data_IF_949497314426
#
_entry.id   IF_949497314426
#
_cell.length_a   1.000
_cell.length_b   1.000
_cell.length_c   1.000
_cell.angle_alpha   90.00
_cell.angle_beta   90.00
_cell.angle_gamma   90.00
#
_symmetry.space_group_name_H-M   'P 1'
#
loop_
_entity.id
_entity.type
_entity.pdbx_description
1 polymer ?
#
# COMPACT_ATOMS: atom_id res chain seq x y z
N UNK A 1 -3.91 9.35 10.53
CA UNK A 1 -3.08 9.13 9.65
C UNK A 1 -1.69 9.59 9.75
N UNK A 2 -0.59 9.67 9.62
CA UNK A 2 0.66 10.15 9.96
C UNK A 2 1.51 10.29 8.42
N UNK A 3 1.57 11.64 8.06
CA UNK A 3 2.29 12.21 6.66
C UNK A 3 3.73 12.34 7.19
N UNK A 4 4.96 11.86 6.72
CA UNK A 4 6.01 12.80 6.89
C UNK A 4 7.02 13.53 5.70
N UNK A 5 6.66 14.48 5.80
CA UNK A 5 7.93 15.52 5.08
C UNK A 5 8.98 15.12 4.72
N UNK A 6 9.64 14.94 3.86
CA UNK A 6 11.14 15.28 3.19
C UNK A 6 11.25 16.67 3.10
N UNK A 7 12.21 16.92 4.15
CA UNK A 7 13.44 17.94 3.82
C UNK A 7 14.27 17.48 3.16
N UNK A 8 14.55 17.64 1.86
CA UNK A 8 16.06 16.85 1.21
C UNK A 8 17.31 17.62 1.60
N UNK A 9 18.34 17.28 1.97
CA UNK A 9 19.72 17.15 2.09
C UNK A 9 20.51 16.84 1.28
N UNK A 10 20.65 16.98 -0.10
CA UNK A 10 21.04 15.97 -0.96
C UNK A 10 23.22 15.58 -0.42
N UNK A 11 22.92 14.15 -0.10
CA UNK A 11 24.44 13.51 0.45
C UNK A 11 25.02 12.00 -0.77
N UNK A 12 25.70 13.18 -1.57
CA UNK A 12 26.48 11.79 -2.74
C UNK A 12 27.28 11.04 -1.80
N UNK A 13 26.98 9.58 -2.37
CA UNK A 13 27.74 8.61 -1.69
C UNK A 13 27.40 7.61 -3.05
N UNK A 14 28.54 7.94 -3.83
CA UNK A 14 28.32 6.49 -4.93
C UNK A 14 29.13 5.10 -4.19
N UNK A 15 28.07 3.52 -4.41
CA UNK A 15 28.60 2.80 -4.68
C UNK A 15 27.19 1.79 -4.23
N UNK A 16 26.86 1.15 -4.89
CA UNK A 16 25.57 0.13 -4.71
C UNK A 16 25.47 -0.61 -6.32
N UNK A 17 25.96 -1.86 -5.87
CA UNK A 17 25.53 -2.90 -6.90
C UNK A 17 24.20 -3.26 -6.82
N UNK A 18 23.63 -3.23 -8.33
CA UNK A 18 21.88 -3.51 -8.61
C UNK A 18 21.61 -5.08 -7.96
N UNK A 19 21.21 -5.33 -6.86
CA UNK A 19 20.26 -6.59 -6.96
C UNK A 19 18.93 -6.29 -7.26
N UNK A 20 18.72 -7.26 -8.12
CA UNK A 20 17.09 -6.90 -8.53
C UNK A 20 16.45 -7.80 -7.68
N UNK A 21 15.94 -7.62 -6.52
CA UNK A 21 15.14 -7.83 -5.38
C UNK A 21 13.60 -7.16 -5.66
N UNK A 22 12.47 -8.40 -5.90
CA UNK A 22 11.11 -7.71 -6.16
C UNK A 22 10.32 -7.18 -4.63
N UNK A 23 11.94 -7.05 -3.60
CA UNK A 23 11.28 -6.79 -2.45
C UNK A 23 12.42 -5.36 -1.72
N UNK A 24 11.95 -4.36 -1.13
CA UNK A 24 13.03 -3.53 -1.14
C UNK A 24 13.01 -3.43 0.20
N UNK A 25 14.20 -3.24 1.45
CA UNK A 25 14.35 -2.58 2.59
C UNK A 25 14.59 -1.40 2.95
N UNK A 26 13.74 -0.69 3.66
CA UNK A 26 13.80 0.98 4.15
C UNK A 26 14.39 0.99 4.77
N UNK A 27 15.27 2.23 5.49
CA UNK A 27 15.59 3.07 6.24
C UNK A 27 15.15 3.79 7.03
N UNK A 28 14.40 3.34 8.62
CA UNK A 28 13.27 3.81 9.26
C UNK A 28 13.13 5.08 9.53
N UNK A 29 12.23 5.47 10.01
CA UNK A 29 11.72 6.97 9.59
C UNK A 29 11.48 7.68 11.49
N UNK A 30 12.24 8.63 11.41
CA UNK A 30 12.17 9.45 13.02
C UNK A 30 11.52 10.69 12.54
N UNK A 31 10.62 11.03 13.35
CA UNK A 31 10.12 12.58 13.22
C UNK A 31 9.00 12.84 12.28
N UNK A 32 7.83 12.22 12.07
CA UNK A 32 6.52 11.88 11.56
C UNK A 32 5.55 12.99 11.41
N UNK A 33 4.95 13.72 11.00
CA UNK A 33 3.91 14.80 11.64
C UNK A 33 2.05 14.22 10.88
N UNK A 34 1.81 14.18 11.66
CA UNK A 34 0.12 14.23 11.33
C UNK A 34 -0.10 14.95 10.13
N UNK A 35 -0.85 13.79 9.27
CA UNK A 35 -1.05 13.90 7.90
C UNK A 35 -2.51 15.35 8.17
N UNK A 36 -2.59 16.44 7.27
CA UNK A 36 -3.92 17.27 6.99
C UNK A 36 -4.79 16.45 6.71
N UNK A 37 -6.23 16.82 6.98
CA UNK A 37 -7.28 16.22 7.42
C UNK A 37 -7.73 15.96 5.34
N UNK A 38 -7.19 16.30 4.61
CA UNK A 38 -7.62 16.15 3.18
C UNK A 38 -6.45 15.31 2.69
N UNK A 39 -5.88 14.97 3.26
CA UNK A 39 -4.53 14.44 2.97
C UNK A 39 -4.52 12.50 3.02
N UNK A 40 -3.94 11.96 1.78
CA UNK A 40 -4.30 10.41 1.75
C UNK A 40 -5.75 9.72 1.87
N UNK A 41 -6.73 10.62 1.76
CA UNK A 41 -8.46 9.70 1.88
C UNK A 41 -8.02 8.89 0.61
N UNK A 42 -7.61 8.52 -0.34
CA UNK A 42 -6.87 6.96 -0.73
C UNK A 42 -6.81 5.94 -0.20
N UNK A 43 -5.88 6.27 1.29
CA UNK A 43 -6.14 4.86 2.04
C UNK A 43 -7.18 4.42 2.53
N UNK A 44 -7.42 2.66 2.37
CA UNK A 44 -8.41 2.34 2.60
C UNK A 44 -7.74 1.49 3.70
N UNK A 45 -8.56 0.94 4.93
CA UNK A 45 -8.94 0.11 5.60
C UNK A 45 -9.54 -1.13 5.45
N UNK A 46 -8.91 -2.11 5.18
CA UNK A 46 -9.62 -3.21 5.05
C UNK A 46 -9.92 -4.46 5.95
N UNK A 47 -10.83 -4.68 6.33
CA UNK A 47 -10.96 -5.45 7.83
C UNK A 47 -11.74 -6.79 7.52
N UNK A 48 -11.19 -7.91 7.36
CA UNK A 48 -11.37 -9.08 7.49
C UNK A 48 -12.08 -9.86 8.56
N UNK A 49 -13.17 -10.54 8.86
CA UNK A 49 -14.21 -10.68 9.97
C UNK A 49 -14.72 -11.89 9.62
N UNK A 50 -14.45 -13.30 10.28
CA UNK A 50 -15.36 -14.25 10.47
C UNK A 50 -16.04 -14.57 11.10
N UNK A 51 -16.41 -13.69 12.12
CA UNK A 51 -17.56 -13.87 13.35
C UNK A 51 -16.78 -14.17 14.85
N UNK A 52 -15.53 -15.00 14.74
CA UNK A 52 -14.87 -14.85 15.94
C UNK A 52 -13.19 -14.66 15.88
N UNK A 53 -12.62 -14.26 14.56
CA UNK A 53 -11.13 -13.69 14.37
C UNK A 53 -11.41 -12.18 13.56
N UNK A 54 -10.78 -11.16 13.49
CA UNK A 54 -10.49 -10.20 12.69
C UNK A 54 -9.15 -9.69 12.13
N UNK A 55 -8.73 -9.84 11.33
CA UNK A 55 -7.61 -9.01 10.40
C UNK A 55 -7.73 -7.77 10.12
N UNK A 56 -6.85 -6.83 10.54
CA UNK A 56 -6.42 -5.89 9.64
C UNK A 56 -5.57 -5.41 8.76
N UNK A 57 -5.57 -4.66 7.47
CA UNK A 57 -4.90 -4.22 6.68
C UNK A 57 -5.07 -2.53 6.38
N UNK A 58 -4.22 -2.28 5.27
CA UNK A 58 -4.33 -0.80 4.71
C UNK A 58 -4.54 -1.64 3.21
N UNK A 59 -4.84 -0.38 2.43
CA UNK A 59 -4.75 -0.87 1.06
C UNK A 59 -4.53 0.74 0.51
N UNK A 60 -4.86 0.88 -0.87
CA UNK A 60 -4.84 2.24 -1.96
C UNK A 60 -5.38 2.67 -2.85
N UNK A 61 -6.87 3.30 -2.98
CA UNK A 61 -7.26 3.64 -3.74
C UNK A 61 -6.64 3.86 -4.77
N UNK A 62 -6.28 3.18 -6.39
CA UNK A 62 -5.53 3.73 -7.03
C UNK A 62 -6.30 3.96 -8.55
N UNK A 63 -7.68 3.15 -8.37
CA UNK A 63 -8.78 4.06 -9.40
C UNK A 63 -9.97 3.68 -8.60
N UNK A 64 -11.39 4.57 -9.04
CA UNK A 64 -12.22 4.51 -8.59
C UNK A 64 -12.69 3.54 -8.10
N UNK A 65 -12.76 1.93 -8.58
CA UNK A 65 -12.94 0.66 -8.25
C UNK A 65 -12.07 0.06 -8.33
N UNK A 66 -10.65 0.22 -7.98
CA UNK A 66 -10.02 -1.42 -7.85
C UNK A 66 -9.07 -0.03 -6.59
N UNK A 67 -8.92 -1.40 -5.36
CA UNK A 67 -7.58 -1.14 -4.55
C UNK A 67 -6.55 -2.49 -4.44
N UNK A 68 -5.40 -1.53 -4.56
CA UNK A 68 -4.29 -2.08 -4.37
C UNK A 68 -4.11 -2.38 -3.00
N UNK A 69 -2.80 -3.34 -2.47
CA UNK A 69 -2.75 -4.14 -1.25
C UNK A 69 -2.00 -5.24 -1.21
N UNK A 70 -1.69 -5.60 0.07
CA UNK A 70 -1.00 -7.28 0.24
C UNK A 70 -1.67 -8.59 -0.26
N UNK A 71 -1.01 -9.59 -0.78
CA UNK A 71 -2.00 -10.54 -1.07
C UNK A 71 -2.42 -11.35 0.29
N UNK A 72 -1.13 -11.56 1.04
CA UNK A 72 -1.77 -11.75 2.68
C UNK A 72 -2.92 -11.51 3.36
N UNK A 73 -3.23 -10.07 2.99
CA UNK A 73 -4.52 -9.63 3.63
C UNK A 73 -5.69 -10.30 3.43
N UNK A 74 -5.56 -10.88 2.49
CA UNK A 74 -6.99 -11.66 2.08
C UNK A 74 -7.20 -13.21 2.22
N UNK A 75 -8.17 -13.48 2.91
CA UNK A 75 -9.17 -14.72 3.25
C UNK A 75 -9.59 -15.10 3.18
N UNK A 76 -9.52 -16.36 2.44
CA UNK A 76 -10.46 -17.21 1.08
C UNK A 76 -11.10 -18.52 2.07
N UNK A 77 -10.79 -18.41 3.03
CA UNK A 77 -11.69 -19.68 4.38
C UNK A 77 -12.86 -19.32 4.05
N UNK A 78 -13.97 -20.05 3.86
CA UNK A 78 -15.39 -20.17 4.31
C UNK A 78 -15.36 -19.30 5.25
N UNK A 79 -16.67 -18.14 5.18
CA UNK A 79 -16.84 -17.56 6.37
C UNK A 79 -16.39 -15.88 6.53
N UNK A 80 -15.13 -16.20 5.92
CA UNK A 80 -14.94 -14.80 6.16
C UNK A 80 -15.23 -13.81 4.80
N UNK A 81 -15.86 -12.43 5.44
CA UNK A 81 -16.00 -11.23 4.50
C UNK A 81 -14.90 -10.24 4.97
N UNK A 82 -14.65 -9.67 4.03
CA UNK A 82 -13.34 -8.34 3.67
C UNK A 82 -14.12 -7.22 3.47
N UNK A 83 -14.20 -6.27 4.53
CA UNK A 83 -14.75 -4.68 4.51
C UNK A 83 -13.56 -3.86 3.97
N UNK A 84 -13.94 -3.37 3.04
CA UNK A 84 -13.18 -2.02 2.67
C UNK A 84 -14.20 -0.34 3.32
N UNK A 85 -13.25 0.34 3.76
CA UNK A 85 -13.70 1.69 4.49
C UNK A 85 -12.35 2.44 3.68
N UNK A 86 -13.37 3.30 3.12
CA UNK A 86 -12.69 4.68 2.85
C UNK A 86 -12.50 5.93 3.10
N UNK A 87 -12.05 6.79 2.64
CA UNK A 87 -11.87 8.08 3.55
C UNK A 87 -11.19 7.93 5.01
N UNK A 88 -10.39 6.98 5.53
CA UNK A 88 -10.47 6.47 6.81
C UNK A 88 -9.02 8.02 6.90
N UNK A 89 -9.76 9.19 7.66
CA UNK A 89 -9.35 10.41 8.37
C UNK A 89 -9.53 10.42 9.99
N UNK A 90 -8.85 10.91 11.08
CA UNK A 90 -9.47 10.75 12.37
C UNK A 90 -10.36 11.82 12.17
N UNK A 91 -10.29 13.04 11.28
CA UNK A 91 -11.52 14.27 11.15
C UNK A 91 -12.10 14.08 9.89
N UNK A 92 -12.45 13.65 9.47
CA UNK A 92 -13.42 13.36 8.47
C UNK A 92 -14.74 12.89 8.92
N UNK A 93 -15.82 13.43 8.34
CA UNK A 93 -17.15 13.10 8.67
C UNK A 93 -17.53 11.65 8.00
N UNK A 94 -17.24 11.74 6.34
CA UNK A 94 -17.88 10.87 5.38
C UNK A 94 -17.01 9.56 5.14
N UNK A 95 -17.09 8.52 5.86
CA UNK A 95 -16.27 7.18 5.37
C UNK A 95 -17.49 6.50 4.74
N UNK A 96 -16.58 6.06 3.59
CA UNK A 96 -17.69 4.91 2.80
C UNK A 96 -17.34 3.47 2.75
N UNK A 97 -17.90 2.28 3.08
CA UNK A 97 -18.05 1.49 3.50
C UNK A 97 -18.85 -0.10 1.99
N UNK A 98 -17.66 -0.41 2.03
CA UNK A 98 -18.09 -1.57 0.52
C UNK A 98 -17.34 -3.14 1.29
N UNK A 99 -18.33 -4.13 1.22
CA UNK A 99 -18.08 -5.26 1.19
C UNK A 99 -17.19 -5.91 -0.17
N UNK A 100 -16.55 -6.80 -0.44
CA UNK A 100 -15.99 -7.09 -1.52
C UNK A 100 -16.27 -8.55 -1.44
N UNK A 101 -16.94 -8.16 -2.66
CA UNK A 101 -17.39 -9.65 -3.62
C UNK A 101 -17.20 -10.50 -4.77
N UNK A 102 -16.25 -9.30 -5.46
CA UNK A 102 -15.32 -9.76 -6.19
C UNK A 102 -14.11 -10.94 -5.73
N UNK A 103 -13.84 -11.98 -6.79
CA UNK A 103 -12.38 -12.39 -6.32
C UNK A 103 -11.03 -11.47 -6.40
N UNK A 104 -10.40 -11.63 -5.51
CA UNK A 104 -9.03 -10.55 -5.42
C UNK A 104 -8.23 -10.79 -6.59
N UNK A 105 -7.82 -10.15 -7.23
CA UNK A 105 -6.65 -10.40 -8.53
C UNK A 105 -5.04 -10.38 -7.80
N UNK A 106 -4.42 -11.73 -8.06
CA UNK A 106 -3.30 -12.06 -6.92
C UNK A 106 -2.29 -11.87 -8.25
N UNK A 107 -1.21 -11.58 -8.42
CA UNK A 107 -0.09 -11.25 -9.19
C UNK A 107 0.51 -12.69 -9.58
N UNK A 108 0.52 -13.37 -10.37
CA UNK A 108 1.21 -14.64 -10.41
C UNK A 108 2.51 -14.52 -11.46
N UNK A 109 3.59 -14.71 -11.70
CA UNK A 109 4.72 -14.57 -12.14
C UNK A 109 5.12 -15.49 -13.41
N UNK A 110 5.94 -15.71 -14.32
CA UNK A 110 5.80 -16.74 -15.20
C UNK A 110 6.60 -18.09 -14.64
N UNK A 111 6.71 -17.96 -13.39
CA UNK A 111 6.95 -19.32 -12.52
C UNK A 111 5.89 -20.17 -12.42
N UNK A 112 4.59 -19.36 -11.93
CA UNK A 112 3.28 -19.97 -11.41
C UNK A 112 3.45 -19.49 -9.59
N UNK A 113 5.00 -18.49 -9.36
CA UNK A 113 4.85 -18.32 -8.33
C UNK A 113 3.76 -17.16 -8.21
N UNK A 114 2.91 -17.12 -6.76
CA UNK A 114 2.43 -15.95 -6.21
C UNK A 114 3.20 -14.57 -5.68
N UNK A 115 3.46 -13.62 -5.94
CA UNK A 115 3.94 -12.70 -5.39
C UNK A 115 2.56 -11.90 -3.92
N UNK A 116 3.42 -11.33 -3.20
CA UNK A 116 2.63 -10.82 -2.08
C UNK A 116 1.53 -9.29 -2.23
N UNK A 117 1.22 -9.31 -3.64
CA UNK A 117 0.36 -8.23 -4.08
C UNK A 117 -1.16 -8.45 -4.85
N UNK A 118 -1.83 -7.25 -4.68
CA UNK A 118 -2.97 -7.82 -4.85
C UNK A 118 -3.94 -6.76 -5.33
N UNK A 119 -4.97 -7.11 -6.08
CA UNK A 119 -5.97 -5.80 -6.68
C UNK A 119 -7.50 -6.53 -5.75
N UNK A 120 -8.00 -5.92 -5.45
CA UNK A 120 -9.65 -5.55 -5.05
C UNK A 120 -10.51 -5.09 -5.62
N UNK A 121 -11.47 -5.47 -6.10
CA UNK A 121 -12.57 -4.40 -6.93
C UNK A 121 -13.48 -4.32 -6.13
N UNK A 122 -13.96 -3.07 -6.18
CA UNK A 122 -15.25 -2.69 -5.66
C UNK A 122 -16.47 -2.86 -6.06
N UNK A 123 -17.38 -2.74 -5.40
CA UNK A 123 -18.69 -3.20 -6.03
C UNK A 123 -19.42 -1.93 -6.37
N UNK A 124 -19.11 -0.73 -6.05
CA UNK A 124 -19.10 0.42 -7.14
C UNK A 124 -17.77 1.24 -7.16
N UNK A 125 -18.26 2.27 -8.10
CA UNK A 125 -17.07 3.52 -7.51
C UNK A 125 -17.23 4.38 -6.65
N UNK A 126 -15.73 5.00 -6.29
CA UNK A 126 -15.83 5.44 -5.06
C UNK A 126 -15.81 7.15 -6.31
N UNK A 127 -16.51 8.31 -5.72
CA UNK A 127 -16.55 9.63 -6.85
C UNK A 127 -15.86 10.34 -5.64
N UNK A 128 -16.07 10.37 -4.26
CA UNK A 128 -15.75 11.35 -3.38
C UNK A 128 -14.45 11.63 -3.27
N UNK A 129 -13.65 10.12 -3.26
CA UNK A 129 -12.35 9.94 -3.06
C UNK A 129 -11.34 9.80 -4.15
N UNK A 130 -10.05 11.17 -4.34
CA UNK A 130 -9.75 11.09 -5.44
C UNK A 130 -8.31 9.58 -5.52
N UNK A 131 -8.53 9.08 -6.45
CA UNK A 131 -7.25 7.57 -6.09
C UNK A 131 -6.21 8.23 -6.15
N UNK A 132 -5.16 7.50 -5.36
CA UNK A 132 -3.79 7.60 -5.48
C UNK A 132 -2.84 7.16 -6.87
N UNK A 133 -2.33 8.49 -6.99
CA UNK A 133 -1.13 8.24 -8.48
C UNK A 133 -0.44 7.42 -8.09
N UNK A 134 -0.04 6.77 -9.55
CA UNK A 134 0.92 5.51 -9.49
C UNK A 134 2.43 6.26 -10.49
N UNK A 135 3.63 5.34 -9.97
CA UNK A 135 5.02 6.49 -10.55
C UNK A 135 4.49 5.86 -12.09
N UNK A 136 5.37 6.69 -12.75
CA UNK A 136 5.63 6.52 -14.33
C UNK A 136 7.08 4.99 -13.88
N UNK A 137 7.41 4.39 -14.33
CA UNK A 137 8.43 3.57 -13.66
C UNK A 137 9.40 3.37 -15.33
N UNK A 138 10.19 4.46 -15.22
CA UNK A 138 10.86 4.31 -16.70
C UNK A 138 12.47 3.68 -15.76
N UNK A 139 12.91 2.93 -16.98
CA UNK A 139 14.01 1.99 -16.56
C UNK A 139 15.58 2.47 -15.65
N UNK A 140 15.32 3.77 -15.35
CA UNK A 140 16.75 4.59 -14.86
C UNK A 140 16.28 4.87 -13.17
N UNK A 141 15.06 5.25 -12.70
CA UNK A 141 15.01 5.09 -11.49
C UNK A 141 15.38 3.77 -10.17
N UNK A 142 16.53 3.02 -10.80
CA UNK A 142 17.21 2.58 -9.40
C UNK A 142 16.74 3.60 -8.23
N UNK A 143 15.88 3.25 -7.57
CA UNK A 143 15.36 4.14 -6.17
C UNK A 143 16.38 3.41 -5.49
N UNK A 144 17.30 4.44 -5.57
CA UNK A 144 18.61 4.82 -4.16
C UNK A 144 17.44 5.22 -3.37
N UNK A 145 16.35 4.31 -2.64
CA UNK A 145 15.32 4.56 -1.54
C UNK A 145 16.13 4.94 -0.65
N UNK A 146 16.73 5.93 -0.26
CA UNK A 146 16.73 6.88 0.91
C UNK A 146 14.99 7.13 1.41
N UNK A 147 14.86 6.96 1.91
CA UNK A 147 13.77 6.75 3.22
C UNK A 147 12.44 7.12 2.71
N UNK A 148 11.24 6.59 2.46
CA UNK A 148 9.89 6.10 2.27
C UNK A 148 9.85 6.72 3.54
N UNK A 149 9.17 7.26 3.97
CA UNK A 149 8.85 7.70 5.06
C UNK A 149 6.91 7.64 5.14
N UNK A 150 6.72 6.60 5.84
CA UNK A 150 5.24 6.14 6.43
C UNK A 150 6.05 6.05 8.64
N UNK A 151 5.14 6.50 9.32
CA UNK A 151 5.25 6.61 10.50
C UNK A 151 4.20 5.73 10.36
N UNK A 152 4.93 4.18 10.70
CA UNK A 152 3.88 3.34 11.73
C UNK A 152 3.67 3.98 12.71
N UNK A 153 2.87 3.82 13.18
CA UNK A 153 2.88 4.01 14.85
C UNK A 153 2.67 2.52 15.73
N UNK A 154 2.88 1.69 14.76
CA UNK A 154 3.21 0.46 15.54
C UNK A 154 1.39 -0.09 16.11
N UNK A 155 0.71 0.07 14.91
CA UNK A 155 -0.79 0.03 14.71
C UNK A 155 -0.81 -1.66 13.84
N UNK A 156 -1.36 -2.66 14.30
CA UNK A 156 -2.19 -3.55 13.77
C UNK A 156 -2.38 -3.20 12.83
N UNK A 157 -2.40 -3.76 11.36
CA UNK A 157 -2.69 -3.42 9.97
C UNK A 157 -2.65 -2.34 9.16
N UNK A 158 -1.28 -1.89 9.26
CA UNK A 158 -0.22 -1.41 8.03
C UNK A 158 -0.17 -1.93 6.94
N UNK A 159 -0.18 -3.29 7.24
CA UNK A 159 0.42 -4.17 5.82
C UNK A 159 -0.83 -3.90 4.94
N UNK A 160 -0.15 -3.85 3.77
CA UNK A 160 -0.86 -3.87 2.52
C UNK A 160 -0.98 -2.26 2.26
N UNK A 161 -0.68 -1.24 2.99
CA UNK A 161 -0.74 -0.21 3.06
C UNK A 161 -0.08 0.55 1.82
N UNK A 162 -0.21 1.75 1.38
CA UNK A 162 0.90 2.26 -0.09
C UNK A 162 2.09 3.03 0.72
N UNK A 163 3.29 3.29 0.35
CA UNK A 163 4.34 3.63 0.64
C UNK A 163 4.29 4.79 -0.74
N UNK A 164 4.47 6.12 0.34
CA UNK A 164 4.17 7.20 -0.88
C UNK A 164 5.66 7.98 -0.51
N UNK A 165 6.12 8.32 -1.68
CA UNK A 165 6.87 9.37 -2.34
C UNK A 165 6.48 9.94 -3.25
N UNK A 166 6.83 11.66 -2.93
CA UNK A 166 6.14 12.47 -4.26
C UNK A 166 4.85 12.52 -4.54
N UNK A 167 3.68 11.99 -3.41
CA UNK A 167 2.64 12.00 -3.91
C UNK A 167 1.79 10.25 -4.86
N UNK A 168 3.12 10.16 -4.94
CA UNK A 168 2.54 8.46 -5.46
C UNK A 168 3.05 7.31 -4.92
N UNK A 169 2.44 6.70 -5.14
CA UNK A 169 2.66 5.05 -4.53
C UNK A 169 3.46 3.79 -5.06
N UNK A 170 4.71 4.14 -4.54
CA UNK A 170 6.00 3.63 -5.05
C UNK A 170 6.10 1.91 -4.16
N UNK A 171 5.49 2.00 -3.28
CA UNK A 171 5.64 0.53 -3.11
C UNK A 171 4.07 0.01 -1.86
N UNK A 172 4.23 -1.03 -2.20
CA UNK A 172 2.65 -1.96 -0.87
C UNK A 172 3.28 -3.17 0.35
N UNK A 173 3.32 -2.20 1.77
CA UNK A 173 3.88 -2.47 2.84
C UNK A 173 3.32 -4.26 2.91
N UNK A 174 4.81 -5.24 2.98
CA UNK A 174 4.12 -6.27 3.45
C UNK A 174 4.39 -6.37 4.82
N UNK A 175 5.56 -6.59 5.43
CA UNK A 175 5.40 -6.70 6.93
C UNK A 175 5.92 -5.43 7.98
N UNK A 176 5.07 -5.19 8.68
CA UNK A 176 5.80 -4.09 9.42
C UNK A 176 6.22 -4.54 11.04
N UNK A 177 6.49 -5.81 10.87
CA UNK A 177 6.95 -6.52 11.93
C UNK A 177 6.12 -6.91 13.68
N UNK A 178 5.62 -7.40 13.32
CA UNK A 178 4.52 -7.27 15.21
C UNK A 178 4.54 -6.95 16.31
N UNK A 179 6.44 -7.05 17.01
CA UNK A 179 6.49 -6.95 17.73
C UNK A 179 7.30 -5.39 18.48
N UNK A 180 7.72 -4.98 17.45
CA UNK A 180 8.88 -3.80 17.58
C UNK A 180 8.38 -2.33 16.77
N UNK A 181 7.59 -2.56 16.66
CA UNK A 181 7.22 -0.93 16.01
C UNK A 181 8.54 -0.06 16.31
N UNK A 182 8.82 0.76 15.56
CA UNK A 182 10.44 0.96 15.74
C UNK A 182 11.52 0.14 15.99
N UNK A 183 12.25 -1.11 15.39
CA UNK A 183 13.15 -1.62 15.87
C UNK A 183 13.28 -1.87 13.92
N UNK A 184 12.51 -2.27 13.42
CA UNK A 184 13.24 -3.19 11.91
C UNK A 184 12.64 -2.46 10.99
N UNK A 185 13.58 -2.85 9.87
CA UNK A 185 13.06 -1.97 8.17
C UNK A 185 11.78 -2.42 7.93
N UNK A 186 11.18 -1.48 6.91
CA UNK A 186 9.80 -1.71 6.54
C UNK A 186 10.30 -2.99 5.30
N UNK A 187 9.48 -3.73 5.19
CA UNK A 187 9.62 -4.58 4.23
C UNK A 187 8.51 -4.36 3.03
N UNK A 188 9.11 -3.75 1.81
CA UNK A 188 7.53 -3.43 1.01
C UNK A 188 7.71 -4.05 -0.61
N UNK A 189 6.92 -4.50 -1.28
CA UNK A 189 7.17 -4.67 -2.32
C UNK A 189 6.84 -3.49 -3.16
N UNK A 190 8.20 -3.70 -4.70
CA UNK A 190 7.94 -2.24 -5.55
C UNK A 190 7.01 -2.43 -6.45
N UNK A 191 6.25 -1.41 -6.31
CA UNK A 191 5.38 -1.32 -7.47
C UNK A 191 5.25 -0.80 -8.76
N UNK A 192 6.56 -0.12 -9.00
CA UNK A 192 7.36 -0.29 -10.70
C UNK A 192 7.29 -1.86 -11.14
N UNK A 193 7.43 -2.58 -10.69
CA UNK A 193 7.60 -4.23 -11.44
C UNK A 193 6.51 -4.83 -11.53
N UNK A 194 5.32 -3.93 -11.22
CA UNK A 194 4.08 -4.63 -11.40
C UNK A 194 3.07 -3.87 -12.25
N UNK A 195 3.52 -2.61 -12.52
CA UNK A 195 3.04 -1.78 -13.64
C UNK A 195 2.44 -2.30 -15.06
N UNK A 196 2.89 -3.00 -15.71
CA UNK A 196 2.58 -3.33 -16.63
C UNK A 196 0.78 -4.40 -16.26
N UNK A 197 1.24 -5.01 -15.01
CA UNK A 197 0.31 -6.01 -14.62
C UNK A 197 -1.46 -5.01 -14.16
N UNK A 198 -0.69 -4.09 -13.36
CA UNK A 198 -2.05 -3.77 -12.81
C UNK A 198 -2.25 -2.48 -13.88
N UNK A 199 -1.91 -2.09 -14.93
CA UNK A 199 -2.54 -1.07 -15.71
C UNK A 199 -3.42 -1.48 -16.55
N UNK A 200 -2.91 -3.33 -16.76
CA UNK A 200 -4.01 -4.05 -18.16
C UNK A 200 -4.68 -4.47 -16.99
N UNK A 201 -4.54 -4.48 -15.93
CA UNK A 201 -5.81 -5.40 -14.90
C UNK A 201 -7.08 -4.24 -14.73
N UNK A 202 -6.85 -2.89 -14.50
CA UNK A 202 -7.58 -1.83 -14.04
C UNK A 202 -7.95 -1.03 -15.31
N UNK A 203 -7.69 -1.16 -16.46
CA UNK A 203 -7.75 -0.46 -17.74
C UNK A 203 -7.10 0.59 -17.71
N UNK A 204 -6.46 1.36 -17.16
CA UNK A 204 -5.18 2.62 -17.35
C UNK A 204 -4.64 2.56 -19.40
N UNK A 205 -5.30 3.61 -19.96
CA UNK A 205 -4.56 3.43 -21.11
C UNK A 205 -3.33 4.63 -21.01
#
# INVERSE_FOLDING_TARGET
MVCVAISGRLALLWVGVSVNSHVSLHKRIIGGQNCDDKERLYHVRLEGNNGTETTLCGGSLIHPEWILTAAHCWKSEPGWTTTATLGVHPRTATQEKQIIQHNPVIYVDQSHQQHDIMLLKLQRPVRNIRPALLPRCNNRITINIEVMRVKSLGLSGDSGGGVVFNKKIYGVIADSGKDHACQKPIISMVVCEYMEWISKTIGLK
#
